data_IF_336621259064
#
_entry.id   IF_336621259064
#
_cell.length_a   1.000
_cell.length_b   1.000
_cell.length_c   1.000
_cell.angle_alpha   90.00
_cell.angle_beta   90.00
_cell.angle_gamma   90.00
#
_symmetry.space_group_name_H-M   'P 1'
#
loop_
_entity.id
_entity.type
_entity.pdbx_description
1 polymer ?
#
# COMPACT_ATOMS: atom_id res chain seq x y z
N UNK A 1 -23.73 27.51 2.07
CA UNK A 1 -22.94 28.25 3.27
C UNK A 1 -22.10 29.30 2.31
N UNK A 2 -21.59 30.24 2.96
CA UNK A 2 -21.27 31.43 2.80
C UNK A 2 -19.58 30.99 3.13
N UNK A 3 -18.75 30.62 1.89
CA UNK A 3 -16.81 30.70 2.61
C UNK A 3 -16.69 31.70 2.50
N UNK A 4 -15.60 31.81 3.58
CA UNK A 4 -14.55 33.20 3.82
C UNK A 4 -13.73 32.66 2.75
N UNK A 5 -13.14 34.20 2.48
CA UNK A 5 -12.37 34.32 1.04
C UNK A 5 -10.81 33.92 1.62
N UNK A 6 -10.57 33.70 2.71
CA UNK A 6 -9.52 33.22 3.11
C UNK A 6 -9.22 31.64 2.89
N UNK A 7 -10.34 30.70 3.34
CA UNK A 7 -10.62 29.41 3.34
C UNK A 7 -10.22 28.85 1.78
N UNK A 8 -11.43 30.12 0.92
CA UNK A 8 -11.27 29.51 -0.51
C UNK A 8 -10.18 29.69 -1.14
N UNK A 9 -8.76 30.56 -0.69
CA UNK A 9 -7.74 30.83 -0.99
C UNK A 9 -6.49 29.82 -0.68
N UNK A 10 -6.75 29.49 1.01
CA UNK A 10 -6.06 28.37 1.07
C UNK A 10 -6.43 26.87 0.15
N UNK A 11 -7.54 26.52 0.12
CA UNK A 11 -7.96 25.80 -0.59
C UNK A 11 -7.64 25.22 -1.96
N UNK A 12 -7.45 26.55 -2.86
CA UNK A 12 -6.80 26.65 -3.76
C UNK A 12 -5.08 26.26 -3.62
N UNK A 13 -4.61 26.83 -3.16
CA UNK A 13 -3.48 26.35 -2.67
C UNK A 13 -3.02 24.97 -2.39
N UNK A 14 -3.96 24.05 -2.13
CA UNK A 14 -3.63 23.04 -1.72
C UNK A 14 -3.54 22.83 -0.27
N UNK A 15 -3.92 23.78 0.51
CA UNK A 15 -3.17 23.98 1.87
C UNK A 15 -4.14 23.29 2.84
N UNK A 16 -5.57 23.50 2.32
CA UNK A 16 -6.67 22.66 3.28
C UNK A 16 -7.19 21.53 1.89
N UNK A 17 -8.14 20.69 2.46
CA UNK A 17 -8.93 19.91 1.87
C UNK A 17 -10.92 20.22 2.28
N UNK A 18 -11.19 20.47 1.39
CA UNK A 18 -12.53 20.91 1.26
C UNK A 18 -13.46 19.52 1.33
N UNK A 19 -13.94 19.06 2.65
CA UNK A 19 -14.84 17.99 2.66
C UNK A 19 -16.17 17.85 1.54
N UNK A 20 -15.99 16.70 0.69
CA UNK A 20 -17.02 16.50 -0.47
C UNK A 20 -18.11 16.35 0.00
N UNK A 21 -18.92 17.24 0.34
CA UNK A 21 -20.35 16.46 0.57
C UNK A 21 -21.05 16.06 -0.49
N UNK A 22 -21.11 15.09 -0.20
CA UNK A 22 -21.66 13.62 -1.62
C UNK A 22 -23.22 13.15 -0.94
N UNK A 23 -23.91 14.62 -1.75
CA UNK A 23 -25.43 14.46 -1.70
C UNK A 23 -25.62 13.02 -2.90
N UNK A 24 -25.82 11.81 -2.10
CA UNK A 24 -26.52 10.79 -3.11
C UNK A 24 -27.62 10.72 -3.62
N UNK A 25 -27.87 10.63 -4.76
CA UNK A 25 -29.16 10.51 -5.28
C UNK A 25 -29.95 9.33 -5.11
N UNK A 26 -30.91 8.85 -4.57
CA UNK A 26 -31.21 7.55 -4.47
C UNK A 26 -32.38 6.94 -5.66
N UNK A 27 -31.63 6.14 -6.72
CA UNK A 27 -31.66 5.23 -7.29
C UNK A 27 -31.25 3.88 -7.41
N UNK A 28 -32.47 3.39 -7.67
CA UNK A 28 -32.63 1.61 -7.19
C UNK A 28 -31.62 0.87 -7.57
N UNK A 29 -29.99 0.99 -6.87
CA UNK A 29 -29.01 0.61 -7.24
C UNK A 29 -28.88 -1.38 -6.85
N UNK A 30 -28.65 -2.27 -8.17
CA UNK A 30 -28.32 -3.39 -7.78
C UNK A 30 -28.30 -4.02 -5.92
N UNK A 31 -28.55 -5.23 -6.33
CA UNK A 31 -28.57 -5.50 -4.76
C UNK A 31 -26.87 -6.15 -4.63
N UNK A 32 -25.85 -6.18 -5.80
CA UNK A 32 -24.30 -6.20 -5.43
C UNK A 32 -23.94 -5.09 -5.04
N UNK A 33 -24.13 -3.85 -4.92
CA UNK A 33 -23.68 -2.54 -4.27
C UNK A 33 -24.18 -2.95 -2.43
N UNK A 34 -25.30 -3.81 -2.43
CA UNK A 34 -25.35 -3.54 -0.46
C UNK A 34 -24.50 -4.66 0.30
N UNK A 35 -23.67 -5.04 -0.44
CA UNK A 35 -22.48 -6.09 0.06
C UNK A 35 -21.27 -5.33 0.09
N UNK A 36 -21.04 -4.15 -0.94
CA UNK A 36 -19.74 -3.49 -1.12
C UNK A 36 -19.65 -2.05 0.22
N UNK A 37 -20.56 -1.94 0.83
CA UNK A 37 -20.87 -1.13 1.82
C UNK A 37 -19.96 -0.98 3.03
N UNK A 38 -19.16 -2.08 3.45
CA UNK A 38 -18.33 -1.95 3.95
C UNK A 38 -16.72 -1.77 3.62
N UNK A 39 -16.56 -2.25 2.04
CA UNK A 39 -15.34 -2.70 1.35
C UNK A 39 -14.85 -1.26 1.20
N UNK A 40 -13.78 -0.64 1.49
CA UNK A 40 -12.62 0.26 1.02
C UNK A 40 -11.94 0.03 0.22
N UNK A 41 -12.13 0.70 -1.05
CA UNK A 41 -10.50 1.05 -1.62
C UNK A 41 -9.58 2.15 -1.36
N UNK A 42 -8.52 1.85 -1.30
CA UNK A 42 -7.67 2.79 -0.83
C UNK A 42 -6.03 2.40 -1.44
N UNK A 43 -5.16 3.07 -1.58
CA UNK A 43 -3.94 2.85 -2.29
C UNK A 43 -3.25 4.46 -1.68
N UNK A 44 -1.94 4.34 -2.85
CA UNK A 44 -0.75 5.20 -2.87
C UNK A 44 -0.21 5.11 -4.01
N UNK A 45 0.54 6.17 -4.42
CA UNK A 45 1.33 6.72 -5.51
C UNK A 45 2.89 6.68 -5.03
N UNK A 46 3.81 6.24 -5.00
CA UNK A 46 5.63 6.50 -4.32
C UNK A 46 6.06 6.92 -5.87
N UNK A 47 6.71 8.12 -5.68
CA UNK A 47 7.77 8.57 -7.18
C UNK A 47 8.54 9.24 -5.80
N UNK A 48 10.23 9.00 -6.24
CA UNK A 48 11.48 9.52 -6.01
C UNK A 48 11.82 10.45 -6.76
N UNK A 49 13.18 11.54 -6.61
CA UNK A 49 14.30 12.14 -6.92
C UNK A 49 15.22 12.12 -6.07
N UNK A 50 16.43 11.21 -6.71
CA UNK A 50 17.55 10.86 -5.95
C UNK A 50 18.64 11.62 -6.56
N UNK A 51 19.33 12.18 -6.03
CA UNK A 51 20.76 12.85 -6.73
C UNK A 51 21.75 12.04 -5.83
N UNK A 52 23.10 11.43 -6.46
CA UNK A 52 23.97 10.90 -5.75
C UNK A 52 25.12 12.08 -6.30
N UNK A 53 25.47 12.97 -5.77
CA UNK A 53 27.03 13.79 -6.26
C UNK A 53 28.03 12.54 -5.76
N UNK A 54 28.99 12.98 -7.40
CA UNK A 54 30.15 12.43 -7.29
C UNK A 54 30.05 11.17 -8.62
N UNK A 55 31.39 10.88 -9.68
CA UNK A 55 31.19 10.07 -10.42
C UNK A 55 31.31 9.12 -10.57
N UNK A 56 30.89 8.36 -9.36
CA UNK A 56 30.59 6.61 -9.28
C UNK A 56 29.06 6.47 -9.74
N UNK A 57 28.73 5.44 -10.36
CA UNK A 57 27.78 5.19 -11.12
C UNK A 57 27.58 3.41 -10.70
N UNK A 58 27.92 3.12 -9.45
CA UNK A 58 28.04 1.79 -8.50
C UNK A 58 26.61 2.37 -7.79
N UNK A 59 25.87 1.18 -7.67
CA UNK A 59 24.84 1.08 -6.34
C UNK A 59 24.80 1.76 -5.12
N UNK A 60 24.29 1.76 -4.17
CA UNK A 60 24.23 1.88 -2.95
C UNK A 60 24.14 0.50 -1.92
N UNK A 61 25.35 -0.09 -1.75
CA UNK A 61 25.20 -1.34 -1.09
C UNK A 61 24.69 -1.48 0.33
N UNK A 62 23.77 -2.37 0.53
CA UNK A 62 22.83 -2.59 2.00
C UNK A 62 21.54 -1.65 2.12
N UNK A 63 21.31 -1.16 1.21
CA UNK A 63 19.75 -0.53 1.34
C UNK A 63 18.86 -1.35 0.49
N UNK A 64 17.59 -0.85 0.60
CA UNK A 64 16.45 -1.15 -0.23
C UNK A 64 16.02 -0.05 -0.97
N UNK A 65 15.21 -0.04 -2.11
CA UNK A 65 14.67 0.57 -3.21
C UNK A 65 15.27 2.01 -3.52
N UNK A 66 16.08 2.52 -2.84
CA UNK A 66 17.32 3.10 -3.82
C UNK A 66 19.18 2.41 -4.06
N UNK A 67 19.14 1.24 -3.85
CA UNK A 67 20.56 0.32 -4.16
C UNK A 67 20.97 0.57 -4.85
N UNK A 68 19.68 0.45 -6.15
CA UNK A 68 20.08 0.61 -7.71
C UNK A 68 21.11 1.63 -8.28
N UNK A 69 21.72 1.85 -9.30
CA UNK A 69 22.40 2.71 -9.39
C UNK A 69 21.43 3.20 -10.55
N UNK A 70 20.36 2.67 -11.51
CA UNK A 70 19.09 2.95 -12.20
C UNK A 70 18.50 4.16 -11.35
N UNK A 71 18.35 4.07 -9.93
CA UNK A 71 17.84 5.13 -9.28
C UNK A 71 18.16 6.27 -9.23
N UNK A 72 19.37 6.68 -9.08
CA UNK A 72 20.58 7.82 -9.10
C UNK A 72 20.39 8.83 -10.07
N UNK A 73 20.57 9.96 -9.71
CA UNK A 73 20.69 11.30 -10.71
C UNK A 73 19.25 11.28 -11.50
N UNK A 74 18.16 11.37 -10.98
CA UNK A 74 16.78 10.95 -11.92
C UNK A 74 16.06 10.86 -11.40
N UNK A 75 14.23 11.21 -11.67
CA UNK A 75 13.03 10.90 -11.17
C UNK A 75 12.40 9.58 -11.75
N UNK A 76 12.00 9.13 -10.29
CA UNK A 76 11.69 7.69 -10.72
C UNK A 76 10.32 7.34 -10.30
N UNK A 77 9.08 6.40 -11.03
CA UNK A 77 8.13 5.67 -10.19
C UNK A 77 8.21 4.91 -9.83
N UNK A 78 8.51 4.23 -8.12
CA UNK A 78 8.56 3.38 -7.48
C UNK A 78 7.28 2.07 -7.45
N UNK A 79 6.38 2.37 -6.85
CA UNK A 79 5.26 1.79 -6.93
C UNK A 79 3.88 3.03 -6.87
N UNK A 80 2.72 1.96 -7.41
CA UNK A 80 1.56 2.59 -7.79
C UNK A 80 0.58 1.27 -6.55
N UNK A 81 -0.05 1.74 -5.48
CA UNK A 81 -0.70 0.60 -4.35
C UNK A 81 -2.23 0.63 -4.58
N UNK A 82 -2.62 -0.23 -5.08
CA UNK A 82 -4.11 -0.42 -4.87
C UNK A 82 -4.54 -1.42 -3.26
N UNK A 83 -5.26 -1.07 -3.06
CA UNK A 83 -5.62 -2.07 -1.48
C UNK A 83 -7.43 -1.84 -1.62
N UNK A 84 -8.30 -3.09 -1.52
CA UNK A 84 -9.21 -2.86 -1.10
C UNK A 84 -9.29 -4.22 -0.10
N UNK A 85 -9.81 -3.33 0.74
CA UNK A 85 -10.06 -3.95 2.41
C UNK A 85 -11.43 -3.87 3.18
N UNK A 86 -12.10 -5.07 3.56
CA UNK A 86 -12.92 -5.09 4.44
C UNK A 86 -12.54 -5.30 5.86
N UNK A 87 -12.77 -4.45 6.43
CA UNK A 87 -12.19 -4.79 7.92
C UNK A 87 -13.33 -5.59 9.10
N UNK A 88 -12.70 -6.19 9.84
CA UNK A 88 -13.32 -7.02 10.71
C UNK A 88 -13.99 -6.47 11.68
N UNK A 89 -15.65 -7.09 11.87
CA UNK A 89 -16.61 -6.39 12.78
C UNK A 89 -16.24 -6.74 14.01
N UNK A 90 -15.87 -5.86 15.16
CA UNK A 90 -15.89 -6.24 16.70
C UNK A 90 -16.94 -7.05 17.16
N UNK A 91 -18.08 -7.48 16.45
CA UNK A 91 -19.11 -8.29 17.27
C UNK A 91 -19.56 -9.48 16.75
N UNK A 92 -19.64 -10.47 17.47
CA UNK A 92 -19.81 -12.22 17.34
C UNK A 92 -18.92 -12.62 16.46
N UNK A 93 -19.68 -13.37 15.69
CA UNK A 93 -18.84 -13.69 13.90
C UNK A 93 -18.71 -12.58 13.32
N UNK A 94 -17.62 -12.40 12.58
CA UNK A 94 -17.10 -11.75 11.44
C UNK A 94 -16.44 -12.01 10.66
N UNK A 95 -16.18 -11.56 9.44
CA UNK A 95 -15.24 -11.77 8.70
C UNK A 95 -14.72 -10.55 7.43
N UNK A 96 -13.45 -10.24 7.41
CA UNK A 96 -12.61 -9.40 7.08
C UNK A 96 -11.81 -10.55 5.80
N UNK A 97 -11.47 -9.00 4.91
CA UNK A 97 -10.54 -9.41 3.77
C UNK A 97 -9.46 -8.30 3.42
N UNK A 98 -8.17 -8.49 2.68
CA UNK A 98 -7.34 -7.37 2.82
C UNK A 98 -6.82 -8.16 0.71
N UNK A 99 -6.56 -7.31 0.24
CA UNK A 99 -6.41 -7.48 -1.35
C UNK A 99 -5.50 -6.18 -1.73
N UNK A 100 -4.16 -6.39 -1.80
CA UNK A 100 -3.61 -5.57 -1.84
C UNK A 100 -2.42 -5.79 -2.95
N UNK A 101 -2.65 -4.78 -4.46
CA UNK A 101 -1.88 -4.85 -5.22
C UNK A 101 -0.61 -3.73 -6.03
N UNK A 102 0.60 -3.93 -5.90
CA UNK A 102 1.28 -3.32 -6.21
C UNK A 102 1.62 -3.28 -8.03
N UNK A 103 1.68 -2.17 -8.50
CA UNK A 103 2.50 -2.22 -9.87
C UNK A 103 3.54 -1.10 -9.77
N UNK A 104 4.38 -1.13 -10.56
CA UNK A 104 5.64 -0.75 -10.87
C UNK A 104 7.34 -1.34 -10.83
N UNK A 105 8.14 -0.78 -10.47
CA UNK A 105 9.96 -1.23 -11.03
C UNK A 105 10.59 -1.62 -9.73
N UNK A 106 9.46 -1.29 -8.60
CA UNK A 106 9.61 -2.01 -7.03
C UNK A 106 9.18 -2.86 -6.73
N UNK A 107 7.76 -3.10 -7.45
CA UNK A 107 6.95 -4.38 -7.51
C UNK A 107 8.01 -6.05 -7.23
N UNK A 108 8.83 -6.17 -8.37
CA UNK A 108 9.37 -6.79 -8.96
C UNK A 108 9.84 -7.96 -8.24
N UNK A 109 10.93 -7.38 -6.85
CA UNK A 109 11.27 -8.31 -5.58
C UNK A 109 10.02 -8.61 -4.82
N UNK A 110 8.88 -8.53 -5.31
CA UNK A 110 7.72 -8.79 -4.22
C UNK A 110 6.97 -9.89 -4.73
N UNK A 111 7.03 -10.34 -6.01
CA UNK A 111 6.66 -11.60 -6.71
C UNK A 111 6.88 -12.72 -6.47
N UNK A 112 5.71 -13.51 -5.83
CA UNK A 112 5.97 -14.85 -4.85
C UNK A 112 5.97 -15.89 -5.33
N UNK A 113 6.52 -15.99 -6.91
CA UNK A 113 6.19 -16.92 -7.99
C UNK A 113 7.28 -18.22 -7.75
N UNK A 114 7.26 -19.29 -7.34
CA UNK A 114 8.14 -20.84 -6.83
C UNK A 114 7.74 -21.62 -8.28
N UNK A 115 8.67 -21.90 -8.69
CA UNK A 115 10.15 -21.59 -9.35
C UNK A 115 9.90 -20.85 -10.58
N UNK A 116 10.59 -19.46 -10.57
CA UNK A 116 10.63 -18.90 -11.62
C UNK A 116 11.92 -19.60 -12.18
N UNK A 117 11.96 -20.69 -12.90
CA UNK A 117 12.81 -21.32 -13.57
C UNK A 117 13.32 -19.87 -15.06
N UNK A 118 12.27 -19.49 -15.64
CA UNK A 118 12.81 -18.38 -16.24
C UNK A 118 11.77 -16.94 -16.38
N UNK A 119 12.62 -15.85 -15.89
CA UNK A 119 11.72 -14.55 -16.02
C UNK A 119 12.05 -13.64 -14.87
N UNK A 120 12.50 -12.46 -15.11
CA UNK A 120 12.35 -11.35 -14.09
C UNK A 120 11.16 -11.51 -13.61
N UNK A 121 11.08 -10.98 -12.46
CA UNK A 121 9.28 -10.93 -12.24
C UNK A 121 8.96 -9.34 -12.80
N UNK A 122 7.84 -9.50 -12.94
CA UNK A 122 6.73 -8.14 -13.44
C UNK A 122 6.83 -7.31 -12.86
N UNK A 123 6.14 -6.09 -13.13
CA UNK A 123 5.65 -4.93 -12.67
C UNK A 123 4.51 -4.89 -11.67
N UNK A 124 4.06 -5.95 -11.36
CA UNK A 124 2.73 -6.24 -11.05
C UNK A 124 2.99 -7.57 -9.90
N UNK A 125 2.70 -7.00 -8.97
CA UNK A 125 2.90 -8.60 -7.58
C UNK A 125 1.39 -7.72 -6.89
N UNK A 126 0.91 -9.22 -6.08
CA UNK A 126 -0.02 -9.38 -4.92
C UNK A 126 0.86 -9.20 -3.67
N UNK A 127 1.22 -7.80 -3.26
CA UNK A 127 1.33 -7.47 -2.05
C UNK A 127 0.89 -8.24 -0.80
N UNK A 128 -0.54 -8.45 -0.65
CA UNK A 128 -1.31 -9.62 0.03
C UNK A 128 -2.45 -9.61 -0.26
N UNK A 129 -2.95 -11.11 0.02
CA UNK A 129 -4.03 -11.56 -0.64
C UNK A 129 -4.72 -12.32 0.81
N UNK A 130 -5.46 -11.72 1.86
CA UNK A 130 -5.74 -12.58 2.69
C UNK A 130 -7.31 -12.11 3.21
N UNK A 131 -7.54 -13.16 4.01
CA UNK A 131 -8.91 -13.26 4.87
C UNK A 131 -8.62 -13.45 5.83
N UNK A 132 -9.85 -12.79 7.14
CA UNK A 132 -9.45 -12.69 8.42
C UNK A 132 -11.06 -13.23 8.91
N UNK A 133 -11.07 -14.15 9.91
CA UNK A 133 -12.18 -14.62 10.70
C UNK A 133 -12.27 -14.50 12.38
N UNK A 134 -13.01 -13.80 12.61
CA UNK A 134 -13.45 -13.56 14.18
C UNK A 134 -14.27 -15.13 14.32
N UNK A 135 -13.90 -15.90 15.16
CA UNK A 135 -14.37 -16.57 16.05
C UNK A 135 -14.76 -16.64 17.53
N UNK A 136 -16.12 -16.21 17.92
CA UNK A 136 -16.48 -15.50 19.60
C UNK A 136 -16.51 -16.50 20.31
N UNK A 137 -15.60 -17.37 20.53
CA UNK A 137 -14.70 -18.28 21.61
C UNK A 137 -13.75 -17.64 22.30
N UNK A 138 -13.91 -17.87 23.62
CA UNK A 138 -13.19 -17.32 24.95
C UNK A 138 -13.81 -15.98 24.92
N UNK A 139 -11.93 -15.44 24.38
CA UNK A 139 -12.24 -14.04 24.22
C UNK A 139 -12.02 -13.44 22.94
N UNK A 140 -12.42 -14.48 22.07
CA UNK A 140 -12.45 -13.83 20.51
C UNK A 140 -11.00 -14.55 20.27
N UNK A 141 -11.04 -15.18 18.66
CA UNK A 141 -10.03 -15.98 17.69
C UNK A 141 -9.71 -15.28 16.65
N UNK A 142 -8.78 -14.55 16.15
CA UNK A 142 -9.13 -14.18 14.97
C UNK A 142 -7.87 -14.93 14.29
N UNK A 143 -8.77 -15.77 13.02
CA UNK A 143 -7.98 -16.63 11.85
C UNK A 143 -7.60 -15.34 10.83
N UNK A 144 -6.47 -15.70 10.21
CA UNK A 144 -6.12 -14.75 9.16
C UNK A 144 -5.35 -15.93 8.72
N UNK A 145 -5.83 -16.44 7.10
CA UNK A 145 -5.66 -16.94 6.03
C UNK A 145 -5.21 -16.05 4.89
N UNK A 146 -4.21 -16.85 4.22
CA UNK A 146 -3.69 -16.58 3.06
C UNK A 146 -2.24 -15.75 2.53
N UNK A 147 -2.41 -15.13 1.82
CA UNK A 147 -0.60 -14.60 1.40
C UNK A 147 -0.92 -12.99 2.24
N UNK A 148 -0.12 -12.95 3.43
CA UNK A 148 0.88 -12.43 3.76
C UNK A 148 2.14 -11.45 4.45
N UNK A 149 1.72 -10.28 4.12
CA UNK A 149 3.60 -9.83 4.47
C UNK A 149 3.93 -10.20 6.06
N UNK A 150 5.65 -10.61 6.16
CA UNK A 150 6.14 -10.98 7.67
C UNK A 150 5.82 -9.85 8.11
N UNK A 151 5.08 -10.28 9.71
CA UNK A 151 4.46 -9.51 10.87
C UNK A 151 5.81 -8.90 11.79
N UNK A 152 6.96 -9.72 11.33
CA UNK A 152 7.43 -9.32 12.79
C UNK A 152 8.79 -8.22 12.27
N UNK A 153 8.48 -7.33 11.34
CA UNK A 153 9.97 -6.92 10.55
C UNK A 153 9.02 -5.04 11.48
N UNK A 154 10.79 -4.57 11.98
CA UNK A 154 10.68 -3.07 12.07
C UNK A 154 10.14 -2.31 11.21
N UNK A 155 10.77 -2.42 9.88
CA UNK A 155 10.84 -1.72 8.56
C UNK A 155 9.66 -2.20 7.60
N UNK A 156 9.23 -1.62 7.32
CA UNK A 156 7.73 -2.38 6.40
C UNK A 156 8.27 -1.72 4.65
N UNK A 157 7.68 -2.76 4.20
CA UNK A 157 8.05 -2.28 2.21
C UNK A 157 7.18 -0.87 1.97
N UNK A 158 5.90 -1.06 2.64
CA UNK A 158 4.67 0.52 2.25
C UNK A 158 5.18 1.61 2.58
N UNK A 159 5.76 2.13 1.27
CA UNK A 159 6.22 3.54 1.62
C UNK A 159 5.32 4.69 2.63
N UNK A 160 4.45 4.05 2.82
CA UNK A 160 3.06 5.45 3.81
C UNK A 160 3.46 4.72 5.00
N UNK A 161 3.58 3.59 5.38
CA UNK A 161 4.11 2.90 6.63
C UNK A 161 5.54 3.25 7.17
N UNK A 162 6.48 3.78 6.66
CA UNK A 162 7.66 4.20 6.94
C UNK A 162 8.31 5.18 6.85
N UNK A 163 8.61 6.21 7.96
CA UNK A 163 9.22 7.28 7.62
C UNK A 163 10.31 7.80 6.77
N UNK A 164 11.01 6.54 6.53
CA UNK A 164 12.52 6.37 6.05
C UNK A 164 12.28 5.89 4.28
N UNK A 165 12.50 6.77 3.50
CA UNK A 165 12.69 6.37 1.87
C UNK A 165 13.08 5.19 1.61
N UNK A 166 13.91 5.02 1.97
CA UNK A 166 14.79 3.62 1.89
C UNK A 166 14.81 2.52 3.16
N UNK A 167 15.48 1.34 3.00
CA UNK A 167 15.25 0.29 4.26
C UNK A 167 16.60 0.09 4.45
N UNK A 168 17.08 -0.19 6.25
CA UNK A 168 18.36 -0.45 6.44
C UNK A 168 18.48 -1.77 5.88
N UNK A 169 20.07 -2.29 6.05
CA UNK A 169 20.75 -3.37 6.06
C UNK A 169 20.05 -4.39 6.17
N UNK A 170 19.49 -4.35 7.98
CA UNK A 170 19.00 -5.55 8.71
C UNK A 170 17.83 -5.93 7.94
N UNK A 171 17.25 -5.07 7.40
CA UNK A 171 15.77 -5.07 7.13
C UNK A 171 15.84 -6.37 5.69
N UNK A 172 16.83 -5.78 5.12
CA UNK A 172 17.09 -7.17 3.28
C UNK A 172 17.63 -8.66 4.03
N UNK A 173 17.96 -8.93 5.39
CA UNK A 173 18.38 -9.60 6.05
C UNK A 173 17.37 -10.59 6.56
N UNK A 174 16.12 -9.60 6.93
CA UNK A 174 15.18 -9.98 7.81
C UNK A 174 14.15 -11.48 6.92
N UNK A 175 13.86 -12.48 7.41
CA UNK A 175 13.01 -14.26 7.13
C UNK A 175 12.20 -13.09 6.69
N UNK A 176 11.50 -13.11 4.91
CA UNK A 176 10.56 -12.68 3.81
C UNK A 176 9.35 -13.16 4.33
#
# INVERSE_FOLDING_TARGET
MKFNQWTLALAAGGVVSLASAVRADEKPMSQVLTAVSSTTLSGYVSTSAIWKPGTSSAGIPGRAFDAPASKHDGFNLDVVSLMLAKPLSDDGWAAGYTAQLWFGPDAVGFNTAAPSLAGAGGDLTVKQAYVELRVPIGNGIDVKLGHFNYIGGYEVPDSGDDLNYSRSYAWTLEPA
#
